data_IF_420757759755
#
_entry.id   IF_420757759755
#
_cell.length_a   1.000
_cell.length_b   1.000
_cell.length_c   1.000
_cell.angle_alpha   90.00
_cell.angle_beta   90.00
_cell.angle_gamma   90.00
#
_symmetry.space_group_name_H-M   'P 1'
#
loop_
_entity.id
_entity.type
_entity.pdbx_description
1 polymer ?
#
# COMPACT_ATOMS: atom_id res chain seq x y z
N UNK A 1 -10.96 -6.54 33.93
CA UNK A 1 -11.77 -6.86 32.94
C UNK A 1 -11.35 -6.66 31.67
N UNK A 2 -10.79 -7.00 30.85
CA UNK A 2 -10.50 -6.47 29.64
C UNK A 2 -11.12 -6.99 28.68
N UNK A 3 -11.82 -5.95 28.00
CA UNK A 3 -12.52 -6.64 27.11
C UNK A 3 -11.75 -6.87 25.41
N UNK A 4 -11.74 -8.72 25.46
CA UNK A 4 -10.91 -8.81 24.32
C UNK A 4 -11.98 -9.38 23.18
N UNK A 5 -12.65 -8.99 22.40
CA UNK A 5 -13.43 -8.30 21.34
C UNK A 5 -12.08 -9.07 20.42
N UNK A 6 -12.68 -9.51 19.85
CA UNK A 6 -11.08 -10.03 18.50
C UNK A 6 -10.98 -9.25 17.30
N UNK A 7 -9.98 -8.29 17.69
CA UNK A 7 -9.87 -6.79 16.55
C UNK A 7 -9.87 -7.60 15.31
N UNK A 8 -10.93 -7.51 14.53
CA UNK A 8 -11.40 -7.16 13.22
C UNK A 8 -10.46 -6.89 12.26
N UNK A 9 -10.08 -7.36 11.54
CA UNK A 9 -9.20 -7.10 10.24
C UNK A 9 -9.54 -6.33 8.98
N UNK A 10 -9.22 -5.59 8.81
CA UNK A 10 -10.13 -4.96 7.47
C UNK A 10 -8.65 -5.00 6.19
N UNK A 11 -9.67 -5.67 5.29
CA UNK A 11 -8.26 -5.25 3.97
C UNK A 11 -8.67 -4.54 3.07
N UNK A 12 -7.87 -3.86 2.39
CA UNK A 12 -7.99 -3.42 0.86
C UNK A 12 -7.04 -3.73 -0.36
N UNK A 13 -7.55 -4.45 -0.72
CA UNK A 13 -6.32 -4.82 -2.35
C UNK A 13 -6.47 -3.73 -3.40
N UNK A 14 -5.44 -3.61 -4.21
CA UNK A 14 -4.77 -2.82 -5.17
C UNK A 14 -4.45 -3.86 -6.30
N UNK A 15 -4.43 -4.04 -7.09
CA UNK A 15 -3.81 -4.28 -8.30
C UNK A 15 -3.72 -3.23 -9.44
N UNK A 16 -2.58 -2.99 -10.04
CA UNK A 16 -2.46 -2.46 -11.18
C UNK A 16 -1.66 -3.20 -12.35
N UNK A 17 -2.17 -2.73 -13.08
CA UNK A 17 -1.65 -3.13 -15.07
C UNK A 17 -0.61 -2.94 -14.86
N UNK A 18 0.58 -3.76 -15.94
CA UNK A 18 1.78 -2.83 -15.81
C UNK A 18 1.98 -1.63 -16.91
N UNK A 19 2.50 -0.46 -16.04
CA UNK A 19 2.83 0.51 -16.12
C UNK A 19 1.74 1.59 -16.02
N UNK A 20 0.84 1.14 -15.29
CA UNK A 20 -0.61 1.88 -14.27
C UNK A 20 0.30 2.46 -13.05
N UNK A 21 -0.60 3.98 -13.13
CA UNK A 21 0.07 4.60 -12.14
C UNK A 21 -1.53 5.00 -11.59
N UNK A 22 -1.02 4.85 -9.87
CA UNK A 22 -2.66 5.11 -8.82
C UNK A 22 -1.78 6.57 -8.57
N UNK A 23 -2.91 7.72 -8.67
CA UNK A 23 -2.47 8.54 -7.54
C UNK A 23 -2.19 8.19 -6.30
N UNK A 24 -2.02 9.06 -5.16
CA UNK A 24 -1.76 8.59 -3.90
C UNK A 24 -2.56 9.75 -3.59
N UNK A 25 -3.67 9.36 -1.95
CA UNK A 25 -4.26 10.11 -1.05
C UNK A 25 -4.18 9.37 0.01
N UNK A 26 -2.97 10.23 1.19
CA UNK A 26 -2.89 10.21 2.51
C UNK A 26 -3.70 8.75 2.75
N UNK A 27 -5.29 9.33 3.22
CA UNK A 27 -6.43 9.29 4.00
C UNK A 27 -6.88 8.57 3.62
N UNK A 28 -6.50 7.67 2.53
CA UNK A 28 -6.76 6.64 2.38
C UNK A 28 -6.16 5.26 2.86
N UNK A 29 -4.84 4.99 3.46
CA UNK A 29 -3.30 4.88 3.77
C UNK A 29 -3.50 4.87 5.26
N UNK A 30 -4.23 5.83 5.63
CA UNK A 30 -4.31 6.41 7.59
C UNK A 30 -4.60 4.53 8.20
N UNK A 31 -3.28 4.35 8.85
CA UNK A 31 -3.87 3.38 9.91
C UNK A 31 -3.36 1.60 9.17
N UNK A 32 -2.80 2.05 7.99
CA UNK A 32 -2.68 0.74 6.97
C UNK A 32 -1.57 0.40 6.97
N UNK A 33 -1.22 -0.75 7.13
CA UNK A 33 0.26 -1.69 6.55
C UNK A 33 -0.08 -1.93 5.32
N UNK A 34 1.22 -2.29 4.38
CA UNK A 34 0.75 -2.43 2.98
C UNK A 34 1.88 -3.43 2.73
N UNK A 35 0.98 -4.32 2.40
CA UNK A 35 2.18 -5.56 1.51
C UNK A 35 2.14 -5.83 0.28
N UNK A 36 3.22 -6.33 -0.40
CA UNK A 36 3.31 -5.93 -1.50
C UNK A 36 3.01 -7.66 -1.90
N UNK A 37 1.84 -8.12 -2.56
CA UNK A 37 1.55 -9.53 -2.66
C UNK A 37 2.14 -10.30 -3.99
N UNK A 38 2.02 -9.25 -5.32
CA UNK A 38 2.73 -9.75 -6.47
C UNK A 38 3.32 -8.73 -6.85
N UNK A 39 4.18 -9.05 -7.76
CA UNK A 39 4.75 -8.10 -8.45
C UNK A 39 5.76 -7.10 -8.54
N UNK A 40 6.00 -6.04 -9.03
CA UNK A 40 6.77 -4.46 -8.17
C UNK A 40 5.80 -3.59 -7.87
N UNK A 41 6.21 -2.47 -7.26
CA UNK A 41 5.71 -0.88 -7.05
C UNK A 41 6.62 -0.45 -6.57
N UNK A 42 6.43 0.98 -7.24
CA UNK A 42 7.25 2.12 -7.08
C UNK A 42 6.67 3.59 -6.31
N UNK A 43 6.96 3.84 -5.41
CA UNK A 43 6.50 4.97 -4.99
C UNK A 43 7.54 5.81 -5.33
N UNK A 44 6.99 7.20 -5.57
CA UNK A 44 7.00 8.38 -5.86
C UNK A 44 6.73 9.46 -4.78
N UNK A 45 8.16 10.08 -4.36
CA UNK A 45 7.76 11.28 -3.80
C UNK A 45 7.41 12.03 -4.44
N UNK A 46 7.03 13.34 -3.90
CA UNK A 46 6.99 14.49 -4.48
C UNK A 46 8.24 15.38 -4.55
N UNK A 47 9.31 15.11 -3.87
CA UNK A 47 10.40 15.74 -3.89
C UNK A 47 11.29 14.91 -4.85
N UNK A 48 10.87 14.49 -6.16
CA UNK A 48 11.32 13.58 -6.71
C UNK A 48 11.81 12.29 -6.54
N UNK A 49 11.87 11.65 -5.04
CA UNK A 49 12.59 10.82 -5.03
C UNK A 49 11.74 9.26 -5.22
N UNK A 50 12.53 8.10 -5.59
CA UNK A 50 11.76 7.12 -6.18
C UNK A 50 12.36 5.85 -6.06
N UNK A 51 11.45 4.55 -5.38
CA UNK A 51 12.10 3.59 -4.37
C UNK A 51 10.87 2.74 -5.24
N UNK A 52 11.53 1.26 -5.65
CA UNK A 52 10.65 0.03 -6.04
C UNK A 52 11.12 -0.76 -4.80
N UNK A 53 9.72 -1.51 -4.88
CA UNK A 53 9.69 -2.54 -3.71
C UNK A 53 8.89 -3.78 -4.59
N UNK A 54 9.39 -5.32 -4.15
CA UNK A 54 8.85 -6.76 -4.59
C UNK A 54 8.40 -7.13 -3.78
N UNK A 55 7.89 -8.22 -4.30
CA UNK A 55 6.69 -9.03 -3.46
C UNK A 55 7.18 -9.29 -2.20
N UNK A 56 6.47 -9.41 -0.88
CA UNK A 56 6.52 -9.65 0.30
C UNK A 56 7.40 -8.66 1.19
N UNK A 57 7.32 -7.15 0.12
CA UNK A 57 8.25 -5.99 1.03
C UNK A 57 6.57 -5.24 1.50
N UNK A 58 7.23 -4.62 2.97
CA UNK A 58 6.28 -4.52 3.98
C UNK A 58 6.20 -2.87 4.48
N UNK A 59 5.45 -2.08 3.88
CA UNK A 59 5.47 -0.65 3.77
C UNK A 59 4.19 0.14 4.37
N UNK A 60 4.60 1.46 4.79
CA UNK A 60 3.37 2.15 5.04
C UNK A 60 2.86 3.74 3.87
N UNK A 61 2.38 3.74 3.49
CA UNK A 61 2.07 4.59 2.50
C UNK A 61 1.83 6.31 3.42
N UNK A 62 2.13 6.43 4.62
CA UNK A 62 1.68 7.68 5.01
C UNK A 62 2.75 8.47 6.04
N UNK A 63 3.13 9.80 5.60
CA UNK A 63 4.14 10.64 5.81
C UNK A 63 5.27 10.21 5.53
N UNK A 64 5.09 9.87 3.86
CA UNK A 64 6.25 9.87 2.91
C UNK A 64 6.51 10.98 2.18
N UNK A 65 5.31 11.77 2.17
CA UNK A 65 4.88 12.62 0.90
C UNK A 65 5.20 12.28 -0.44
N UNK A 66 4.17 10.91 -0.40
CA UNK A 66 4.01 10.07 -1.73
C UNK A 66 2.84 10.73 -2.65
N UNK A 67 3.33 10.45 -3.67
CA UNK A 67 2.12 11.47 -4.93
C UNK A 67 1.25 10.64 -5.50
N UNK A 68 2.36 9.38 -6.24
CA UNK A 68 1.49 8.32 -6.78
C UNK A 68 2.53 6.93 -6.32
N UNK A 69 1.40 5.77 -6.51
CA UNK A 69 2.09 4.54 -6.84
C UNK A 69 2.30 3.68 -8.59
N UNK A 70 3.19 3.61 -9.09
CA UNK A 70 3.22 2.69 -10.58
C UNK A 70 3.54 1.76 -9.75
N UNK A 71 3.27 0.27 -11.48
CA UNK A 71 3.61 -0.67 -11.72
C UNK A 71 4.90 -0.39 -12.84
N UNK A 72 5.92 -0.43 -12.43
CA UNK A 72 7.01 -0.08 -13.75
C UNK A 72 7.24 -1.64 -14.38
N UNK A 73 6.53 -2.64 -13.73
CA UNK A 73 6.83 -4.00 -14.14
C UNK A 73 5.86 -4.13 -15.62
N UNK A 74 6.20 -5.53 -16.24
CA UNK A 74 5.81 -6.39 -17.41
C UNK A 74 4.27 -6.87 -16.81
N UNK A 75 4.53 -7.53 -15.50
CA UNK A 75 3.07 -8.50 -15.08
C UNK A 75 2.39 -6.96 -14.29
N UNK A 76 1.03 -7.84 -13.54
CA UNK A 76 -0.13 -6.99 -12.55
C UNK A 76 1.26 -7.03 -11.16
N UNK A 77 0.88 -5.88 -10.84
CA UNK A 77 1.48 -5.64 -9.11
C UNK A 77 0.44 -5.68 -8.83
N UNK A 78 0.44 -6.52 -7.38
CA UNK A 78 -0.77 -6.39 -6.25
C UNK A 78 0.05 -5.99 -4.96
N UNK A 79 -1.04 -4.87 -4.30
CA UNK A 79 -0.25 -4.67 -3.15
C UNK A 79 -1.49 -4.46 -1.97
N UNK A 80 -1.52 -5.06 -0.76
CA UNK A 80 -3.03 -5.15 0.19
C UNK A 80 -2.49 -3.99 0.87
N UNK A 81 -3.55 -2.98 1.58
CA UNK A 81 -3.22 -2.23 2.76
C UNK A 81 -4.52 -3.11 3.95
N UNK A 82 -3.41 -3.14 4.90
CA UNK A 82 -4.62 -4.26 6.20
C UNK A 82 -4.68 -3.00 7.50
N UNK A 83 -5.45 -2.77 8.07
CA UNK A 83 -5.53 -2.04 8.78
C UNK A 83 -6.46 -2.84 10.05
N UNK A 84 -6.71 -2.17 11.41
CA UNK A 84 -7.55 -2.59 11.91
C UNK A 84 -9.40 -2.13 11.98
N UNK A 85 -9.99 -3.08 11.92
CA UNK A 85 -11.43 -2.75 12.79
C UNK A 85 -11.59 -2.05 13.25
N UNK A 86 -12.83 -1.46 13.51
CA UNK A 86 -13.51 -1.00 14.37
C UNK A 86 -13.39 -2.19 15.99
N UNK A 87 -13.27 -1.82 17.40
CA UNK A 87 -13.76 -2.28 18.08
C UNK A 87 -15.25 -2.69 18.04
#
# INVERSE_FOLDING_TARGET
MRDDAPSRVRTRTVVLAPGEVRPHVEDEWRGAVVVVDAGRIELCCAAGGSRTFGTGSVLWFTGLNLVRVRNPGRDEAVFRGITRGPP
#
